data_IF_775692158387
#
_entry.id   IF_775692158387
#
_cell.length_a   1.000
_cell.length_b   1.000
_cell.length_c   1.000
_cell.angle_alpha   90.00
_cell.angle_beta   90.00
_cell.angle_gamma   90.00
#
_symmetry.space_group_name_H-M   'P 1'
#
loop_
_entity.id
_entity.type
_entity.pdbx_description
1 polymer ?
#
# COMPACT_ATOMS: atom_id res chain seq x y z
N UNK A 1 -0.29 -16.79 36.41
CA UNK A 1 -1.22 -15.85 36.27
C UNK A 1 -1.70 -16.02 34.84
N UNK A 2 -2.77 -17.22 34.78
CA UNK A 2 -3.22 -17.56 32.95
C UNK A 2 -3.74 -15.94 32.59
N UNK A 3 -2.91 -15.76 31.25
CA UNK A 3 -3.71 -14.67 30.82
C UNK A 3 -5.12 -14.55 30.44
N UNK A 4 -6.20 -13.67 30.82
CA UNK A 4 -7.68 -13.49 29.96
C UNK A 4 -7.11 -13.66 28.64
N UNK A 5 -7.55 -14.45 27.55
CA UNK A 5 -7.63 -14.38 26.08
C UNK A 5 -8.69 -13.27 26.03
N UNK A 6 -8.52 -12.23 25.40
CA UNK A 6 -10.07 -11.37 25.38
C UNK A 6 -10.32 -11.73 23.57
N UNK A 7 -11.86 -11.30 23.58
CA UNK A 7 -12.82 -12.02 22.38
C UNK A 7 -13.14 -10.71 21.54
N UNK A 8 -12.35 -10.14 20.60
CA UNK A 8 -13.60 -9.32 19.68
C UNK A 8 -14.96 -9.51 19.78
N UNK A 9 -15.41 -8.10 19.61
CA UNK A 9 -16.85 -7.97 19.43
C UNK A 9 -17.27 -9.53 17.82
N UNK A 10 -16.38 -9.63 16.89
CA UNK A 10 -16.50 -10.62 15.63
C UNK A 10 -16.12 -11.89 16.31
N UNK A 11 -15.77 -12.12 17.48
CA UNK A 11 -15.28 -12.92 17.95
C UNK A 11 -14.02 -13.56 17.68
N UNK A 12 -13.24 -12.69 17.24
CA UNK A 12 -11.79 -13.22 16.94
C UNK A 12 -10.76 -12.97 18.34
N UNK A 13 -9.54 -13.50 17.81
CA UNK A 13 -8.95 -13.57 19.64
C UNK A 13 -7.80 -12.73 19.33
N UNK A 14 -7.51 -11.49 20.46
CA UNK A 14 -6.19 -10.68 20.71
C UNK A 14 -5.17 -11.34 20.33
N UNK A 15 -4.10 -11.46 19.32
CA UNK A 15 -2.77 -12.60 19.02
C UNK A 15 -1.77 -12.21 19.02
N UNK A 16 -2.07 -10.88 17.95
CA UNK A 16 -0.75 -9.87 18.26
C UNK A 16 0.36 -9.74 18.74
N UNK A 17 1.10 -10.16 18.92
CA UNK A 17 2.47 -9.20 19.78
C UNK A 17 2.75 -7.53 19.06
N UNK A 18 2.87 -6.50 20.00
CA UNK A 18 3.60 -4.93 19.52
C UNK A 18 4.89 -5.41 18.30
N UNK A 19 5.09 -6.21 18.40
CA UNK A 19 6.62 -6.53 17.59
C UNK A 19 5.79 -7.04 15.94
N UNK A 20 4.78 -8.06 16.10
CA UNK A 20 4.25 -9.13 14.97
C UNK A 20 3.47 -8.08 14.55
N UNK A 21 3.07 -7.14 14.93
CA UNK A 21 2.16 -5.63 14.48
C UNK A 21 2.83 -4.64 14.22
N UNK A 22 3.77 -4.13 14.80
CA UNK A 22 4.87 -3.53 13.89
C UNK A 22 5.58 -3.71 12.09
N UNK A 23 5.92 -4.75 12.71
CA UNK A 23 6.75 -5.73 11.56
C UNK A 23 5.93 -5.61 10.44
N UNK A 24 4.74 -5.89 10.51
CA UNK A 24 3.35 -6.47 9.52
C UNK A 24 3.32 -5.13 8.75
N UNK A 25 2.53 -3.91 9.72
CA UNK A 25 2.56 -2.38 9.24
C UNK A 25 3.97 -2.03 8.62
N UNK A 26 5.38 -2.22 9.06
CA UNK A 26 6.19 -2.15 7.58
C UNK A 26 6.17 -2.83 6.91
N UNK A 27 6.22 -3.79 7.29
CA UNK A 27 6.56 -5.35 5.84
C UNK A 27 5.26 -5.16 4.59
N UNK A 28 4.11 -4.65 5.19
CA UNK A 28 3.22 -4.24 4.29
C UNK A 28 3.00 -2.81 3.83
N UNK A 29 3.63 -1.69 4.17
CA UNK A 29 4.15 -0.49 3.37
C UNK A 29 5.06 -0.40 2.83
N UNK A 30 5.90 -1.17 3.24
CA UNK A 30 7.39 -1.09 2.36
C UNK A 30 6.95 -2.64 0.94
N UNK A 31 6.78 -2.45 -0.04
CA UNK A 31 6.28 -3.27 -1.04
C UNK A 31 6.82 -2.69 -2.36
N UNK A 32 6.16 -3.65 -3.30
CA UNK A 32 6.62 -2.59 -5.23
C UNK A 32 6.68 -1.86 -5.64
N UNK A 33 5.93 -0.73 -4.70
CA UNK A 33 6.01 0.83 -5.13
C UNK A 33 7.25 1.80 -4.53
N UNK A 34 8.36 0.68 -3.38
CA UNK A 34 9.35 1.85 -3.29
C UNK A 34 10.25 0.50 -4.15
N UNK A 35 10.19 -0.67 -4.96
CA UNK A 35 11.77 -1.70 -5.04
C UNK A 35 11.53 -1.05 -6.70
N UNK A 36 10.31 -1.57 -7.38
CA UNK A 36 9.59 -1.11 -8.71
C UNK A 36 9.31 0.48 -9.03
N UNK A 37 8.66 0.77 -8.44
CA UNK A 37 8.35 1.78 -8.72
C UNK A 37 9.11 3.32 -8.46
N UNK A 38 10.09 2.88 -8.04
CA UNK A 38 11.13 4.18 -7.74
C UNK A 38 11.85 3.51 -9.16
N UNK A 39 11.95 3.10 -10.17
CA UNK A 39 12.45 3.58 -11.50
C UNK A 39 12.11 4.36 -12.11
N UNK A 40 10.59 4.19 -12.35
CA UNK A 40 9.85 5.42 -13.27
C UNK A 40 9.50 6.50 -12.47
N UNK A 41 10.21 7.07 -11.30
CA UNK A 41 9.97 7.68 -11.14
C UNK A 41 10.96 9.15 -10.89
N UNK A 42 12.34 8.10 -10.65
CA UNK A 42 13.65 8.29 -10.69
C UNK A 42 13.80 8.92 -12.13
N UNK A 43 13.14 8.01 -12.91
CA UNK A 43 13.17 8.40 -14.20
C UNK A 43 12.78 9.52 -14.89
N UNK A 44 11.75 9.82 -14.17
CA UNK A 44 10.73 11.32 -14.65
C UNK A 44 11.42 12.27 -13.78
N UNK A 45 12.03 12.21 -12.87
CA UNK A 45 12.24 13.66 -11.82
C UNK A 45 13.87 13.59 -10.97
N UNK A 46 14.63 12.25 -11.78
CA UNK A 46 16.12 12.88 -11.40
C UNK A 46 16.06 12.44 -9.28
N UNK A 47 16.87 13.40 -8.83
CA UNK A 47 17.01 13.39 -7.89
C UNK A 47 16.00 14.36 -7.09
N UNK A 48 15.03 15.02 -7.37
CA UNK A 48 14.05 15.87 -6.75
C UNK A 48 12.72 14.78 -6.28
N UNK A 49 12.76 13.22 -7.33
CA UNK A 49 12.15 11.85 -6.35
C UNK A 49 11.83 12.41 -4.98
N UNK A 50 12.99 12.37 -4.32
CA UNK A 50 13.33 12.31 -2.68
C UNK A 50 12.49 13.69 -1.96
N UNK A 51 12.35 14.37 -2.50
CA UNK A 51 11.08 15.67 -2.68
C UNK A 51 10.04 15.03 -2.52
N UNK A 52 9.47 14.11 -3.57
CA UNK A 52 8.17 13.67 -3.92
C UNK A 52 7.96 12.82 -2.69
N UNK A 53 8.54 11.79 -1.95
CA UNK A 53 8.24 11.47 -1.22
C UNK A 53 8.34 11.78 -0.04
N UNK A 54 8.78 12.63 0.28
CA UNK A 54 8.92 13.89 1.52
C UNK A 54 7.56 13.98 1.94
N UNK A 55 7.19 15.00 0.73
CA UNK A 55 5.96 15.64 0.42
C UNK A 55 5.18 14.86 0.78
N UNK A 56 5.31 13.49 -0.23
CA UNK A 56 3.98 12.63 0.13
C UNK A 56 3.66 12.11 1.60
N UNK A 57 5.33 11.32 2.67
CA UNK A 57 5.46 10.95 3.43
C UNK A 57 4.95 11.93 4.85
N UNK A 58 4.78 13.71 4.23
CA UNK A 58 4.40 14.03 5.29
C UNK A 58 2.78 14.49 5.40
N UNK A 59 2.53 14.02 4.24
CA UNK A 59 0.52 13.82 4.00
C UNK A 59 -0.13 12.71 4.66
N UNK A 60 0.54 11.49 4.49
CA UNK A 60 0.75 10.26 5.15
C UNK A 60 0.37 10.50 6.56
N UNK A 61 1.43 11.04 7.07
CA UNK A 61 1.99 11.24 8.43
C UNK A 61 0.42 11.84 9.22
N UNK A 62 0.70 13.15 8.35
CA UNK A 62 -0.89 13.74 8.75
C UNK A 62 -2.40 12.99 8.59
N UNK A 63 -2.13 12.00 7.40
CA UNK A 63 -3.34 11.48 7.63
C UNK A 63 -3.40 10.04 8.50
N UNK A 64 -2.25 9.68 9.14
CA UNK A 64 -2.27 8.74 10.23
C UNK A 64 -2.32 9.32 11.51
N UNK A 65 -1.94 10.69 11.87
CA UNK A 65 -2.15 11.30 12.82
C UNK A 65 -3.89 11.47 13.08
N UNK A 66 -4.43 11.89 11.76
CA UNK A 66 -6.08 11.68 12.00
C UNK A 66 -6.66 10.24 11.90
N UNK A 67 -6.32 9.58 11.73
CA UNK A 67 -6.58 8.18 11.67
C UNK A 67 -6.22 7.67 13.16
N UNK A 68 -5.21 7.92 14.18
CA UNK A 68 -4.68 7.51 15.12
C UNK A 68 -5.70 8.38 16.36
N UNK A 69 -6.04 9.84 15.93
CA UNK A 69 -7.12 10.61 16.48
C UNK A 69 -8.40 10.01 17.19
N UNK A 70 -8.52 9.31 15.71
CA UNK A 70 -9.98 8.96 16.08
C UNK A 70 -9.97 7.67 16.73
N UNK A 71 -9.24 6.35 16.53
CA UNK A 71 -8.78 5.30 17.28
C UNK A 71 -8.40 5.08 18.70
N UNK A 72 -7.78 6.44 18.84
CA UNK A 72 -7.59 6.79 20.01
C UNK A 72 -8.82 6.82 21.28
N UNK A 73 -9.50 7.73 20.34
CA UNK A 73 -10.68 8.33 21.00
C UNK A 73 -11.92 6.92 21.15
N UNK A 74 -12.01 5.87 19.91
CA UNK A 74 -12.89 4.68 20.24
C UNK A 74 -11.82 3.80 19.66
N UNK A 75 -11.65 2.81 20.66
CA UNK A 75 -10.39 1.68 20.11
C UNK A 75 -11.31 0.82 19.92
N UNK A 76 -12.38 0.53 20.39
CA UNK A 76 -13.20 -0.37 19.71
C UNK A 76 -13.65 -0.69 18.87
N UNK A 77 -13.49 -0.10 17.47
CA UNK A 77 -13.55 0.08 15.66
C UNK A 77 -11.95 -0.80 15.53
N UNK A 78 -12.34 -1.43 14.52
CA UNK A 78 -11.24 -2.60 14.29
C UNK A 78 -10.80 -2.25 12.35
N UNK A 79 -11.10 -1.49 11.88
CA UNK A 79 -10.62 -0.74 10.62
C UNK A 79 -10.85 0.76 10.32
N UNK A 80 -10.46 1.55 10.19
CA UNK A 80 -10.39 2.88 9.88
C UNK A 80 -11.48 2.91 9.06
N UNK A 81 -11.87 2.24 8.26
CA UNK A 81 -12.85 2.79 7.54
C UNK A 81 -14.72 2.26 8.16
N UNK A 82 -14.38 1.72 9.36
CA UNK A 82 -15.88 1.92 10.72
C UNK A 82 -15.73 3.03 11.19
N UNK A 83 -14.46 4.08 11.12
CA UNK A 83 -15.06 5.85 11.44
C UNK A 83 -15.87 6.45 10.07
N UNK A 84 -15.39 5.93 9.18
CA UNK A 84 -15.96 6.59 7.92
C UNK A 84 -17.65 6.19 8.10
N UNK A 85 -18.18 4.92 8.67
CA UNK A 85 -19.41 4.17 8.47
C UNK A 85 -20.17 5.54 9.49
N UNK A 86 -19.20 5.49 10.97
CA UNK A 86 -19.59 6.54 12.36
C UNK A 86 -20.12 7.65 11.94
N UNK A 87 -18.92 8.47 10.89
CA UNK A 87 -18.97 10.24 10.80
C UNK A 87 -19.83 10.42 10.15
N UNK A 88 -19.38 9.74 9.18
CA UNK A 88 -20.45 9.82 7.40
C UNK A 88 -21.38 9.07 6.98
N UNK A 89 -21.71 8.37 8.11
CA UNK A 89 -23.11 7.13 7.71
C UNK A 89 -22.91 5.64 7.22
N UNK A 90 -23.60 5.22 7.32
CA UNK A 90 -23.71 3.51 7.07
C UNK A 90 -23.25 3.43 5.31
N UNK A 91 -23.89 4.49 4.54
CA UNK A 91 -24.00 4.46 2.93
C UNK A 91 -22.57 5.11 2.95
N UNK A 92 -21.82 6.02 3.32
CA UNK A 92 -20.64 6.39 2.76
C UNK A 92 -19.53 5.31 3.73
N UNK A 93 -19.93 5.13 4.54
CA UNK A 93 -19.23 3.17 5.42
C UNK A 93 -19.21 2.19 4.13
N UNK A 94 -20.33 2.20 3.56
CA UNK A 94 -20.05 1.09 2.33
C UNK A 94 -19.61 0.99 1.24
N UNK A 95 -20.13 2.23 0.64
CA UNK A 95 -19.35 3.01 -0.76
C UNK A 95 -17.75 2.85 -0.23
N UNK A 96 -17.34 3.34 0.74
CA UNK A 96 -15.70 3.41 1.00
C UNK A 96 -15.29 1.51 1.14
N UNK A 97 -16.17 0.64 1.93
CA UNK A 97 -15.56 -0.66 2.44
C UNK A 97 -15.30 -1.53 0.70
N UNK A 98 -16.17 -0.95 -0.33
CA UNK A 98 -16.30 -2.08 -1.76
C UNK A 98 -15.04 -1.03 -2.39
N UNK A 99 -14.98 0.36 -2.22
CA UNK A 99 -13.95 1.14 -3.24
C UNK A 99 -12.34 0.48 -2.07
N UNK A 100 -12.76 0.29 -0.98
CA UNK A 100 -11.16 -0.31 -0.61
C UNK A 100 -10.76 -1.67 -0.98
N UNK A 101 -11.92 -2.66 -1.11
CA UNK A 101 -11.86 -3.71 -1.18
C UNK A 101 -11.35 -3.77 -2.67
N UNK A 102 -11.44 -2.98 -3.97
CA UNK A 102 -10.95 -2.92 -4.99
C UNK A 102 -9.66 -2.65 -4.86
N UNK A 103 -9.12 -1.46 -4.59
CA UNK A 103 -7.73 -1.05 -4.23
C UNK A 103 -7.09 -1.86 -3.93
N UNK A 104 -7.41 -2.79 -2.96
CA UNK A 104 -6.63 -4.29 -2.31
C UNK A 104 -6.52 -5.16 -3.84
N UNK A 105 -8.00 -5.25 -4.91
CA UNK A 105 -7.31 -6.28 -5.35
C UNK A 105 -6.27 -5.56 -6.72
N UNK A 106 -6.70 -4.28 -7.27
CA UNK A 106 -5.53 -3.59 -8.09
C UNK A 106 -4.21 -3.84 -7.42
N UNK A 107 -4.13 -3.66 -5.82
CA UNK A 107 -2.99 -3.55 -5.48
C UNK A 107 -2.24 -5.18 -5.64
N UNK A 108 -2.97 -6.46 -5.33
CA UNK A 108 -2.67 -7.29 -5.57
C UNK A 108 -2.14 -7.58 -7.19
N UNK A 109 -2.87 -7.04 -7.93
CA UNK A 109 -2.46 -7.28 -9.42
C UNK A 109 -1.01 -6.52 -9.73
N UNK A 110 -0.64 -5.25 -9.01
CA UNK A 110 0.53 -4.64 -9.07
C UNK A 110 1.57 -5.44 -8.61
N UNK A 111 1.15 -5.90 -7.67
CA UNK A 111 1.87 -6.81 -6.87
C UNK A 111 2.92 -8.25 -7.08
N UNK A 112 1.53 -9.05 -8.43
CA UNK A 112 1.90 -10.00 -8.82
C UNK A 112 2.69 -9.71 -10.09
N UNK A 113 1.87 -8.71 -11.23
CA UNK A 113 2.94 -8.04 -12.03
C UNK A 113 4.46 -7.98 -11.61
N UNK A 114 4.78 -6.92 -10.83
CA UNK A 114 5.93 -7.38 -10.34
C UNK A 114 6.53 -8.41 -10.07
N UNK A 115 6.24 -9.69 -9.31
CA UNK A 115 6.50 -10.87 -9.09
C UNK A 115 7.13 -11.19 -10.06
N UNK A 116 6.67 -11.30 -11.67
CA UNK A 116 6.66 -11.46 -12.77
C UNK A 116 8.24 -10.65 -13.37
N UNK A 117 8.30 -9.64 -13.32
CA UNK A 117 9.37 -8.34 -13.53
C UNK A 117 10.45 -9.39 -12.86
N UNK A 118 10.33 -9.10 -11.05
CA UNK A 118 11.61 -10.13 -10.45
C UNK A 118 12.13 -11.47 -10.96
N UNK A 119 11.49 -12.07 -11.18
CA UNK A 119 11.67 -13.60 -12.00
C UNK A 119 12.21 -13.67 -13.36
N UNK A 120 11.76 -12.39 -14.07
CA UNK A 120 12.66 -12.64 -15.60
C UNK A 120 14.21 -11.91 -15.22
N UNK A 121 14.55 -11.80 -14.02
CA UNK A 121 15.72 -11.43 -14.00
C UNK A 121 16.56 -13.30 -14.14
N UNK A 122 16.03 -13.98 -13.45
CA UNK A 122 16.94 -15.08 -13.63
C UNK A 122 16.22 -16.25 -14.87
N UNK A 123 14.96 -15.85 -15.19
CA UNK A 123 14.74 -16.61 -16.44
C UNK A 123 13.67 -15.59 -17.42
N UNK A 124 14.41 -15.04 -18.04
CA UNK A 124 13.64 -14.33 -18.90
C UNK A 124 12.84 -14.34 -20.43
N UNK A 125 13.33 -15.86 -20.36
CA UNK A 125 12.34 -16.88 -21.62
C UNK A 125 11.09 -17.30 -20.74
N UNK A 126 10.55 -17.09 -19.99
CA UNK A 126 9.10 -17.46 -19.15
C UNK A 126 8.78 -16.35 -19.37
N UNK A 127 7.70 -16.60 -19.97
CA UNK A 127 6.41 -15.82 -20.50
C UNK A 127 5.91 -15.25 -19.07
N UNK A 128 5.74 -13.90 -18.89
CA UNK A 128 5.27 -13.19 -17.67
C UNK A 128 3.56 -14.13 -17.29
N UNK A 129 3.13 -13.66 -17.56
CA UNK A 129 1.60 -14.95 -17.50
C UNK A 129 1.63 -16.02 -17.13
N UNK A 130 2.39 -17.16 -16.99
CA UNK A 130 2.92 -18.13 -16.65
C UNK A 130 3.01 -18.48 -15.39
N UNK A 131 4.46 -17.38 -14.75
CA UNK A 131 5.02 -16.63 -13.74
C UNK A 131 3.48 -15.67 -12.71
N UNK A 132 3.12 -15.19 -13.41
CA UNK A 132 1.72 -14.84 -12.46
C UNK A 132 0.62 -15.89 -11.92
N UNK A 133 0.44 -16.59 -12.90
CA UNK A 133 -0.49 -17.50 -12.17
C UNK A 133 0.03 -18.26 -11.22
N UNK A 134 1.16 -19.02 -11.77
CA UNK A 134 2.38 -20.15 -10.95
C UNK A 134 1.89 -19.45 -9.35
N UNK A 135 2.72 -17.79 -9.42
CA UNK A 135 2.84 -17.90 -8.00
C UNK A 135 1.07 -16.92 -7.12
N UNK A 136 0.31 -16.44 -8.24
CA UNK A 136 -1.26 -16.66 -7.44
C UNK A 136 -2.08 -17.92 -7.23
N UNK A 137 -1.70 -18.70 -8.20
CA UNK A 137 -2.19 -20.07 -7.46
C UNK A 137 -1.41 -20.95 -6.16
N UNK A 138 -0.22 -20.45 -6.00
CA UNK A 138 0.36 -21.07 -4.84
C UNK A 138 0.21 -20.23 -3.90
N UNK A 139 0.30 -18.66 -3.80
CA UNK A 139 -0.10 -17.85 -2.76
C UNK A 139 -2.01 -17.89 -2.34
N UNK A 140 -2.91 -18.29 -3.13
CA UNK A 140 -4.07 -18.49 -2.72
C UNK A 140 -3.97 -19.69 -2.10
N UNK A 141 -3.22 -20.77 -2.59
CA UNK A 141 -3.53 -22.02 -2.06
C UNK A 141 -3.29 -21.91 -0.40
N UNK A 142 -1.79 -21.33 -0.41
CA UNK A 142 -1.42 -21.29 1.40
C UNK A 142 -2.58 -20.22 1.90
N UNK A 143 -3.15 -19.31 1.73
CA UNK A 143 -4.08 -18.67 2.00
C UNK A 143 -5.38 -19.69 2.68
N UNK A 144 -5.66 -19.99 1.85
CA UNK A 144 -6.93 -21.42 2.19
C UNK A 144 -6.17 -22.52 3.39
N UNK A 145 -5.57 -22.96 3.32
CA UNK A 145 -4.54 -23.59 4.29
C UNK A 145 -4.08 -23.23 5.62
N UNK A 146 -3.50 -22.35 6.01
CA UNK A 146 -2.60 -21.74 6.88
C UNK A 146 -3.06 -20.31 7.30
N UNK A 147 -4.37 -19.88 7.91
CA UNK A 147 -4.24 -18.73 9.19
C UNK A 147 -3.39 -18.42 9.63
N UNK A 148 -2.75 -20.02 10.32
CA UNK A 148 -2.36 -19.90 11.42
C UNK A 148 -1.02 -19.46 11.60
N UNK A 149 -0.17 -19.65 10.46
CA UNK A 149 1.31 -19.29 10.33
C UNK A 149 1.41 -18.28 10.03
N UNK A 150 0.44 -17.31 9.37
CA UNK A 150 0.87 -15.76 8.40
C UNK A 150 1.33 -15.00 9.64
N UNK A 151 0.94 -14.68 10.84
CA UNK A 151 1.34 -13.74 11.49
C UNK A 151 3.39 -13.93 11.69
N UNK A 152 3.42 -15.02 11.68
CA UNK A 152 4.56 -15.54 11.36
C UNK A 152 5.95 -15.22 10.56
N UNK A 153 5.09 -15.64 9.54
CA UNK A 153 5.85 -15.66 8.39
C UNK A 153 5.79 -14.44 7.66
N UNK A 154 5.02 -13.48 7.71
CA UNK A 154 5.21 -11.87 7.79
C UNK A 154 6.04 -11.67 8.72
N UNK A 155 6.09 -11.86 9.53
CA UNK A 155 7.32 -10.98 10.57
C UNK A 155 8.79 -11.49 9.90
N UNK A 156 9.01 -12.63 9.62
CA UNK A 156 10.40 -13.26 8.93
C UNK A 156 10.56 -12.23 7.82
N UNK A 157 9.34 -12.33 6.77
CA UNK A 157 9.28 -11.32 5.15
C UNK A 157 9.89 -10.48 5.57
N UNK A 158 9.02 -9.50 6.26
CA UNK A 158 9.60 -8.13 6.78
C UNK A 158 10.98 -8.19 7.52
N UNK A 159 11.02 -9.14 8.05
CA UNK A 159 12.60 -8.68 8.52
C UNK A 159 13.17 -8.63 7.57
N UNK A 160 13.23 -9.66 6.92
CA UNK A 160 14.05 -10.00 5.17
C UNK A 160 14.72 -9.03 4.50
N UNK A 161 13.22 -8.09 4.13
CA UNK A 161 13.17 -6.50 3.39
C UNK A 161 13.99 -5.31 3.86
N UNK A 162 13.77 -5.66 5.50
CA UNK A 162 14.51 -4.23 6.45
C UNK A 162 16.01 -4.56 6.39
N UNK A 163 16.56 -5.58 6.72
CA UNK A 163 17.81 -6.10 6.86
C UNK A 163 18.06 -5.65 5.36
N UNK A 164 17.62 -6.06 3.93
CA UNK A 164 18.46 -5.87 2.55
C UNK A 164 18.39 -4.59 2.27
N UNK A 165 17.11 -3.31 2.49
CA UNK A 165 17.22 -2.25 2.91
C UNK A 165 18.70 -1.63 3.51
N UNK A 166 18.51 -1.56 4.87
CA UNK A 166 19.96 -1.29 5.85
C UNK A 166 21.16 -2.19 5.23
N UNK A 167 21.32 -3.13 4.78
CA UNK A 167 22.86 -3.46 3.94
C UNK A 167 22.93 -2.59 2.84
N UNK A 168 21.79 -2.45 2.01
CA UNK A 168 22.37 -1.48 0.59
C UNK A 168 22.48 -0.41 0.97
N UNK A 169 21.87 0.22 2.07
CA UNK A 169 22.56 2.20 2.24
C UNK A 169 23.69 1.66 3.02
N UNK A 170 24.00 0.93 3.87
CA UNK A 170 25.47 0.91 4.06
C UNK A 170 26.30 0.53 3.56
N UNK A 171 26.47 -0.16 2.22
CA UNK A 171 26.69 -0.70 1.51
C UNK A 171 27.41 0.86 0.40
N UNK A 172 26.16 0.93 -0.10
CA UNK A 172 26.20 2.30 -0.42
C UNK A 172 26.96 3.53 0.03
N UNK A 173 26.53 3.66 1.14
CA UNK A 173 27.27 4.88 2.02
C UNK A 173 28.63 4.39 2.19
N UNK A 174 29.34 2.73 2.33
CA UNK A 174 30.74 3.06 2.13
C UNK A 174 31.46 3.27 0.70
N UNK A 175 30.63 2.55 0.22
CA UNK A 175 31.02 3.29 -1.29
C UNK A 175 31.14 3.99 -1.69
N UNK A 176 30.03 5.35 -1.24
CA UNK A 176 30.16 6.71 -1.71
C UNK A 176 31.75 7.15 -0.67
N UNK A 177 31.99 6.99 0.57
CA UNK A 177 32.99 7.28 1.18
C UNK A 177 34.46 6.94 0.86
N UNK A 178 34.30 5.49 0.17
CA UNK A 178 35.46 4.69 -0.48
C UNK A 178 36.01 5.13 -1.42
N UNK A 179 34.53 6.25 -2.09
CA UNK A 179 35.01 6.69 -3.74
C UNK A 179 35.15 5.83 -5.20
N UNK A 180 34.55 4.19 -4.84
CA UNK A 180 34.43 3.14 -5.29
C UNK A 180 33.98 3.46 -6.91
N UNK A 181 35.54 2.88 -7.53
CA UNK A 181 35.09 2.61 -8.99
C UNK A 181 33.94 2.07 -9.39
N UNK A 182 33.11 2.80 -10.24
CA UNK A 182 31.94 1.58 -10.94
C UNK A 182 32.26 2.21 -12.58
N UNK A 183 31.58 0.94 -13.62
CA UNK A 183 31.61 1.49 -14.06
C UNK A 183 31.13 2.48 -15.11
N UNK A 184 30.03 3.40 -14.29
CA UNK A 184 29.65 4.42 -14.71
C UNK A 184 30.32 5.94 -14.08
N UNK A 185 32.02 5.93 -13.56
CA UNK A 185 32.33 6.69 -12.58
C UNK A 185 32.30 6.31 -11.21
N UNK A 186 32.41 7.37 -10.21
CA UNK A 186 32.65 6.90 -8.99
C UNK A 186 31.47 7.18 -7.96
N UNK A 187 31.09 6.47 -7.26
CA UNK A 187 30.32 6.43 -5.91
C UNK A 187 30.34 7.60 -5.25
N UNK A 188 29.38 8.88 -5.32
CA UNK A 188 29.82 9.85 -5.01
C UNK A 188 28.68 10.91 -4.64
N UNK A 189 28.39 11.55 -3.87
CA UNK A 189 26.99 12.60 -3.76
C UNK A 189 27.77 13.60 -4.77
N UNK A 190 28.17 13.42 -5.76
CA UNK A 190 28.22 14.55 -6.57
C UNK A 190 27.35 13.92 -8.08
N UNK A 191 27.07 12.58 -7.94
CA UNK A 191 26.32 11.47 -8.77
C UNK A 191 24.89 12.68 -8.11
N UNK A 192 24.47 13.01 -7.45
CA UNK A 192 23.30 13.55 -7.03
C UNK A 192 23.18 15.34 -7.12
N UNK A 193 24.18 15.31 -6.59
CA UNK A 193 24.48 17.48 -6.76
C UNK A 193 24.73 18.20 -7.88
N UNK A 194 25.82 17.59 -8.77
CA UNK A 194 26.25 18.06 -9.59
C UNK A 194 24.87 18.34 -10.62
N UNK A 195 24.95 18.89 -11.42
CA UNK A 195 23.64 19.33 -12.63
C UNK A 195 22.26 18.93 -11.70
N UNK A 196 22.03 19.08 -10.63
CA UNK A 196 20.41 19.29 -9.76
C UNK A 196 19.78 20.35 -10.44
N UNK A 197 18.90 19.62 -10.94
CA UNK A 197 17.78 20.68 -11.60
C UNK A 197 16.60 20.01 -10.90
N UNK A 198 15.45 20.71 -10.05
CA UNK A 198 14.26 20.26 -9.34
C UNK A 198 13.33 19.55 -10.42
N UNK A 199 13.42 20.07 -12.12
CA UNK A 199 12.54 19.90 -12.76
C UNK A 199 13.43 19.13 -13.97
N UNK A 200 14.31 18.09 -14.23
CA UNK A 200 14.87 17.35 -15.09
C UNK A 200 14.18 17.36 -16.60
N UNK A 201 12.64 17.24 -16.54
CA UNK A 201 11.93 16.88 -17.47
C UNK A 201 10.91 17.68 -17.67
N UNK A 202 10.85 18.60 -16.78
CA UNK A 202 9.54 19.60 -16.39
C UNK A 202 9.14 19.57 -15.54
N UNK A 203 8.17 20.30 -14.94
CA UNK A 203 6.94 20.55 -13.62
C UNK A 203 6.11 19.09 -13.50
N UNK A 204 5.97 19.18 -15.03
CA UNK A 204 5.08 18.11 -15.70
C UNK A 204 4.74 16.89 -14.92
N UNK A 205 6.27 15.95 -15.29
CA UNK A 205 6.76 14.92 -14.57
C UNK A 205 7.02 14.87 -13.61
N UNK A 206 7.34 16.07 -13.02
CA UNK A 206 7.62 15.99 -11.34
C UNK A 206 6.15 15.63 -10.81
N UNK A 207 5.02 16.56 -11.20
CA UNK A 207 3.51 16.09 -10.58
C UNK A 207 3.24 14.58 -10.99
N UNK A 208 3.78 14.18 -12.13
CA UNK A 208 2.80 13.04 -12.64
C UNK A 208 3.95 11.83 -11.78
N UNK A 209 5.25 11.72 -11.46
CA UNK A 209 5.59 10.94 -10.25
C UNK A 209 4.33 10.53 -9.03
N UNK A 210 3.83 11.60 -8.24
CA UNK A 210 3.58 11.84 -7.23
C UNK A 210 1.99 10.36 -7.28
N UNK A 211 1.16 9.77 -8.14
CA UNK A 211 0.93 8.31 -8.18
C UNK A 211 1.71 7.35 -7.80
N UNK A 212 2.87 7.52 -8.55
CA UNK A 212 3.33 6.20 -8.04
C UNK A 212 4.51 6.23 -7.16
N UNK A 213 4.38 7.18 -6.55
CA UNK A 213 5.04 7.82 -5.02
C UNK A 213 3.83 7.37 -3.76
N UNK A 214 2.67 7.68 -4.28
CA UNK A 214 1.76 7.23 -3.46
C UNK A 214 1.43 6.09 -3.21
N UNK A 215 1.36 4.95 -4.51
CA UNK A 215 0.80 4.12 -4.55
C UNK A 215 2.39 2.80 -3.69
N UNK A 216 3.95 3.67 -3.46
CA UNK A 216 4.93 3.38 -2.86
C UNK A 216 4.43 3.55 -1.33
N UNK A 217 3.04 4.00 -0.49
CA UNK A 217 3.09 4.86 0.78
C UNK A 217 1.33 3.62 1.32
N UNK A 218 0.59 3.33 -0.05
CA UNK A 218 -0.07 2.15 0.64
C UNK A 218 0.10 1.35 1.43
N UNK A 219 -1.10 0.80 1.96
CA UNK A 219 -0.86 -0.28 3.06
C UNK A 219 -0.04 0.46 4.76
N UNK A 220 0.14 1.45 4.38
CA UNK A 220 0.61 2.28 5.81
C UNK A 220 -0.19 2.34 6.88
N UNK A 221 -1.88 2.47 6.27
CA UNK A 221 -2.72 2.09 7.63
C UNK A 221 -3.57 0.39 7.28
N UNK A 222 -2.73 -0.34 7.65
CA UNK A 222 -1.92 -1.65 8.11
C UNK A 222 -1.91 -1.17 9.69
N UNK A 223 -1.16 -0.21 9.60
CA UNK A 223 -0.62 0.56 11.50
C UNK A 223 -1.80 0.22 11.83
N UNK A 224 -2.96 0.74 11.22
CA UNK A 224 -4.89 0.73 12.06
C UNK A 224 -5.42 -0.19 12.86
N UNK A 225 -4.84 -1.17 11.53
CA UNK A 225 -5.76 -2.68 12.31
C UNK A 225 -4.96 -3.08 13.16
N UNK A 226 -3.22 -2.84 13.48
CA UNK A 226 -2.53 -3.15 14.74
C UNK A 226 -3.33 -2.41 16.30
N UNK A 227 -3.96 -1.43 16.02
CA UNK A 227 -4.32 -0.27 16.51
C UNK A 227 -5.86 -1.50 17.39
N UNK A 228 -6.71 -1.79 16.64
CA UNK A 228 -7.72 -2.33 16.97
C UNK A 228 -7.66 -3.88 17.04
N UNK A 229 -6.16 -4.35 17.34
CA UNK A 229 -5.66 -5.94 17.88
C UNK A 229 -5.06 -5.53 18.72
N UNK A 230 -4.20 -4.54 19.74
CA UNK A 230 -3.86 -4.01 20.63
C UNK A 230 -4.55 -4.30 22.17
N UNK A 231 -3.78 -5.19 22.80
CA UNK A 231 -3.91 -5.40 24.47
C UNK A 231 -4.06 -4.10 25.16
N UNK A 232 -3.41 -2.74 24.57
CA UNK A 232 -2.94 -1.55 25.29
C UNK A 232 -3.33 -0.59 24.05
N UNK A 233 -4.48 -0.21 23.28
CA UNK A 233 -4.46 0.73 21.88
C UNK A 233 -4.23 1.99 22.13
N UNK A 234 -4.28 2.89 23.69
CA UNK A 234 -3.96 4.15 23.81
C UNK A 234 -2.22 3.97 23.88
N UNK A 235 -1.36 3.29 24.65
CA UNK A 235 -0.15 3.48 24.19
C UNK A 235 0.65 3.42 22.68
N UNK A 236 -0.24 1.90 22.19
CA UNK A 236 0.17 1.26 20.82
C UNK A 236 -0.27 2.58 19.57
N UNK A 237 -1.02 3.16 20.09
CA UNK A 237 -1.50 4.51 18.40
C UNK A 237 -0.39 5.08 18.51
N UNK A 238 0.02 6.04 19.55
CA UNK A 238 0.95 6.95 19.53
C UNK A 238 2.55 6.39 19.36
N UNK A 239 2.74 5.51 19.87
CA UNK A 239 3.94 4.96 19.07
C UNK A 239 4.12 4.57 17.87
N UNK A 240 2.89 3.77 17.23
CA UNK A 240 2.90 3.15 15.86
C UNK A 240 2.47 4.45 14.87
N UNK A 241 1.75 5.10 15.20
CA UNK A 241 1.64 6.33 14.54
C UNK A 241 2.87 7.27 13.98
N UNK A 242 3.58 7.12 15.18
CA UNK A 242 4.44 8.72 15.31
C UNK A 242 6.07 7.49 14.45
N UNK A 243 6.03 6.33 15.10
CA UNK A 243 7.51 5.42 14.92
C UNK A 243 7.99 5.10 13.81
N UNK A 244 6.21 4.36 13.30
CA UNK A 244 6.76 3.78 12.23
C UNK A 244 6.71 4.66 10.73
N UNK A 245 5.99 5.84 10.62
CA UNK A 245 6.06 6.70 9.60
C UNK A 245 7.76 7.35 9.75
N UNK A 246 8.57 7.36 10.36
CA UNK A 246 9.83 8.07 10.24
C UNK A 246 10.87 6.98 10.02
N UNK A 247 10.42 5.98 10.66
CA UNK A 247 11.25 4.52 9.84
C UNK A 247 10.96 4.62 8.71
N UNK A 248 9.63 4.48 7.80
CA UNK A 248 9.87 4.15 6.18
C UNK A 248 9.91 5.34 5.78
N UNK A 249 10.68 6.60 5.96
CA UNK A 249 11.03 8.05 5.75
C UNK A 249 12.32 7.62 5.68
N UNK A 250 13.07 7.41 6.48
CA UNK A 250 14.39 6.75 6.57
C UNK A 250 14.81 5.86 5.40
N UNK A 251 14.09 4.87 5.51
CA UNK A 251 14.72 3.65 4.37
C UNK A 251 14.59 4.05 3.08
N UNK A 252 13.22 4.85 3.09
CA UNK A 252 12.91 5.67 1.34
C UNK A 252 13.71 6.30 1.15
N UNK A 253 14.00 7.61 1.59
CA UNK A 253 14.67 8.88 0.95
C UNK A 253 15.85 8.23 0.99
N UNK A 254 16.73 7.42 2.32
CA UNK A 254 17.78 7.19 2.33
C UNK A 254 18.48 5.98 1.22
N UNK A 255 17.83 4.95 1.14
CA UNK A 255 17.81 4.15 -0.31
C UNK A 255 17.79 4.86 -1.24
N UNK A 256 17.19 5.80 -1.67
CA UNK A 256 16.92 6.47 -2.94
C UNK A 256 17.91 7.60 -3.36
N UNK A 257 18.47 8.03 -1.92
CA UNK A 257 19.80 9.10 -1.83
C UNK A 257 21.17 7.92 -2.19
N UNK A 258 21.18 7.13 -1.43
CA UNK A 258 22.48 6.00 -1.74
C UNK A 258 22.37 5.47 -3.41
N UNK A 259 21.01 4.94 -3.61
CA UNK A 259 21.07 4.48 -4.84
C UNK A 259 21.56 5.60 -5.98
N UNK A 260 21.06 6.81 -5.85
CA UNK A 260 21.63 7.65 -6.91
C UNK A 260 23.00 8.44 -6.49
N UNK A 261 23.47 8.07 -5.50
CA UNK A 261 24.70 8.74 -4.79
C UNK A 261 25.91 7.09 -5.91
N UNK A 262 25.52 6.61 -5.58
CA UNK A 262 26.40 5.30 -6.32
C UNK A 262 26.63 5.10 -7.48
N UNK A 263 24.97 5.07 -8.45
CA UNK A 263 25.28 5.40 -9.76
C UNK A 263 24.45 6.77 -10.19
N UNK A 264 24.92 7.26 -11.46
CA UNK A 264 24.39 8.40 -12.18
C UNK A 264 22.37 8.02 -12.19
N UNK A 265 21.87 8.60 -11.88
CA UNK A 265 20.19 8.58 -11.66
C UNK A 265 19.49 8.84 -13.13
N UNK A 266 20.48 9.57 -14.15
CA UNK A 266 20.05 9.09 -15.62
C UNK A 266 20.70 7.68 -16.27
N UNK A 267 21.06 6.66 -15.57
CA UNK A 267 21.33 5.36 -16.31
C UNK A 267 20.17 4.44 -15.26
N UNK A 268 19.37 5.05 -14.63
CA UNK A 268 18.45 4.18 -13.87
C UNK A 268 17.15 3.96 -15.02
N UNK A 269 16.98 2.57 -15.43
CA UNK A 269 15.78 2.15 -16.49
C UNK A 269 14.50 2.57 -15.66
N UNK A 270 13.28 2.68 -16.51
CA UNK A 270 12.06 3.39 -15.80
C UNK A 270 11.50 1.39 -15.12
N UNK A 271 11.62 0.78 -16.06
CA UNK A 271 11.38 -0.92 -15.88
C UNK A 271 12.02 -1.78 -15.21
N UNK A 272 12.59 -1.51 -14.43
CA UNK A 272 13.61 -2.08 -13.69
C UNK A 272 13.47 -1.66 -12.28
N UNK A 273 13.63 -2.57 -11.27
CA UNK A 273 14.03 -2.37 -9.85
C UNK A 273 15.04 -1.55 -10.02
N UNK A 274 15.42 0.09 -9.11
CA UNK A 274 16.97 0.91 -8.58
C UNK A 274 17.59 0.06 -8.19
N UNK A 275 16.70 -0.80 -7.07
CA UNK A 275 17.54 -1.32 -5.90
C UNK A 275 18.25 -2.38 -6.61
N UNK A 276 17.77 -3.14 -7.59
CA UNK A 276 18.78 -4.37 -8.12
C UNK A 276 19.90 -3.69 -9.41
N UNK A 277 18.73 -2.49 -10.03
CA UNK A 277 20.15 -1.84 -11.20
C UNK A 277 21.04 -1.60 -10.31
N UNK A 278 21.29 -0.92 -9.04
CA UNK A 278 22.76 0.04 -8.59
C UNK A 278 23.70 -1.00 -8.66
N UNK A 279 23.66 -2.67 -8.07
CA UNK A 279 24.60 -3.08 -7.79
C UNK A 279 24.75 -3.81 -9.28
N UNK A 280 24.33 -3.63 -10.62
CA UNK A 280 24.55 -4.50 -11.52
C UNK A 280 25.41 -3.71 -12.34
N UNK A 281 24.57 -2.44 -12.09
CA UNK A 281 25.61 -1.00 -12.99
C UNK A 281 26.74 -0.62 -12.82
N UNK A 282 26.92 -1.08 -10.87
CA UNK A 282 28.22 -0.96 -10.21
C UNK A 282 29.06 -2.07 -10.29
N UNK A 283 28.74 -3.01 -11.37
CA UNK A 283 29.70 -4.15 -11.50
C UNK A 283 29.73 -5.44 -10.10
N UNK A 284 28.33 -5.31 -9.92
CA UNK A 284 28.41 -6.61 -8.37
C UNK A 284 27.15 -7.07 -8.95
N UNK A 285 27.55 -7.98 -9.72
CA UNK A 285 25.97 -8.86 -10.22
C UNK A 285 25.72 -9.94 -9.13
N UNK A 286 26.74 -10.60 -8.56
CA UNK A 286 26.21 -11.60 -7.39
C UNK A 286 25.46 -10.55 -6.37
N UNK A 287 25.47 -9.53 -5.85
CA UNK A 287 24.66 -8.91 -5.29
C UNK A 287 23.14 -8.19 -5.82
N UNK A 288 23.59 -7.98 -7.22
CA UNK A 288 22.35 -7.40 -7.74
C UNK A 288 21.47 -8.96 -7.80
N UNK A 289 21.98 -10.21 -7.85
CA UNK A 289 20.80 -11.50 -7.76
C UNK A 289 20.35 -11.42 -6.53
N UNK A 290 21.13 -11.22 -5.30
CA UNK A 290 20.97 -11.03 -3.85
C UNK A 290 19.45 -10.52 -3.85
N UNK A 291 20.13 -9.24 -3.90
CA UNK A 291 18.92 -8.29 -3.50
C UNK A 291 17.56 -8.66 -4.30
N UNK A 292 17.46 -8.99 -6.12
CA UNK A 292 16.72 -9.45 -6.87
C UNK A 292 15.46 -10.28 -5.84
N UNK A 293 16.33 -11.51 -5.00
CA UNK A 293 15.38 -12.47 -4.62
C UNK A 293 15.04 -11.86 -3.51
N UNK A 294 15.67 -10.26 -2.89
CA UNK A 294 14.74 -9.83 -1.94
C UNK A 294 13.16 -9.36 -1.85
N UNK A 295 13.64 -8.18 -3.43
CA UNK A 295 12.74 -8.00 -3.74
C UNK A 295 11.42 -8.52 -3.97
N UNK A 296 11.79 -9.75 -4.88
CA UNK A 296 11.10 -10.75 -5.34
C UNK A 296 9.99 -11.15 -4.22
N UNK A 297 11.01 -11.93 -3.04
CA UNK A 297 10.38 -12.66 -1.99
C UNK A 297 9.47 -11.45 -0.92
N UNK A 298 9.26 -10.04 -0.90
CA UNK A 298 9.01 -8.66 -0.88
C UNK A 298 7.48 -8.65 -1.49
N UNK A 299 7.68 -8.76 -2.55
CA UNK A 299 6.57 -9.03 -3.37
C UNK A 299 5.43 -10.20 -3.18
N UNK A 300 6.38 -11.24 -2.82
CA UNK A 300 5.32 -11.96 -2.69
C UNK A 300 4.64 -12.27 -1.55
N UNK A 301 5.04 -11.54 -0.39
CA UNK A 301 5.20 -11.60 0.69
C UNK A 301 3.52 -10.29 1.11
N UNK A 302 4.09 -9.18 -0.01
CA UNK A 302 2.95 -8.28 -0.09
C UNK A 302 1.55 -8.85 -0.55
N UNK A 303 1.87 -9.50 -1.79
CA UNK A 303 0.33 -10.34 -2.54
C UNK A 303 -0.17 -11.26 -1.19
N UNK A 304 0.78 -11.82 -0.53
CA UNK A 304 -0.45 -12.92 0.18
C UNK A 304 -0.80 -11.76 1.20
N UNK A 305 -0.82 -11.12 2.00
CA UNK A 305 -0.91 -10.03 2.99
C UNK A 305 -2.35 -9.59 1.91
N UNK A 306 -1.93 -8.80 0.65
CA UNK A 306 -2.99 -8.62 0.31
C UNK A 306 -4.59 -9.74 -0.51
N UNK A 307 -4.20 -10.65 -0.62
CA UNK A 307 -4.96 -11.72 -0.86
C UNK A 307 -5.51 -12.25 0.63
N UNK A 308 -5.02 -12.10 1.50
CA UNK A 308 -5.68 -12.72 2.67
C UNK A 308 -6.70 -11.12 3.40
N UNK A 309 -6.17 -10.02 3.11
CA UNK A 309 -7.04 -9.14 3.33
C UNK A 309 -7.68 -8.78 2.84
N UNK A 310 -7.71 -9.17 1.43
CA UNK A 310 -9.09 -8.87 0.85
C UNK A 310 -10.31 -9.98 0.17
N UNK A 311 -9.96 -11.39 1.11
CA UNK A 311 -10.71 -12.64 1.66
C UNK A 311 -11.88 -11.75 2.89
N UNK A 312 -11.13 -11.42 3.83
CA UNK A 312 -11.59 -10.87 4.60
C UNK A 312 -12.48 -9.41 4.65
N UNK A 313 -12.22 -8.74 4.43
CA UNK A 313 -12.74 -7.29 3.32
C UNK A 313 -14.37 -7.71 2.83
N UNK A 314 -13.99 -8.79 1.78
CA UNK A 314 -14.78 -9.25 0.52
C UNK A 314 -15.94 -9.70 1.96
N UNK A 315 -15.65 -10.54 2.47
CA UNK A 315 -16.52 -11.43 3.67
C UNK A 315 -17.35 -10.29 4.65
N UNK A 316 -16.56 -9.38 4.95
CA UNK A 316 -17.01 -8.84 5.96
C UNK A 316 -18.23 -7.37 5.66
N UNK A 317 -18.03 -7.24 4.17
CA UNK A 317 -18.97 -6.43 3.31
C UNK A 317 -20.05 -7.53 2.66
N UNK A 318 -19.42 -8.59 2.66
CA UNK A 318 -20.82 -10.10 2.36
C UNK A 318 -21.74 -10.21 3.27
N UNK A 319 -21.36 -9.37 4.84
CA UNK A 319 -21.84 -10.41 5.93
C UNK A 319 -22.73 -8.76 6.56
N UNK A 320 -21.89 -7.76 6.35
CA UNK A 320 -22.75 -6.37 6.87
C UNK A 320 -24.03 -5.82 5.63
N UNK A 321 -23.85 -6.59 4.66
CA UNK A 321 -25.33 -6.72 3.46
C UNK A 321 -26.50 -7.24 4.39
N UNK A 322 -27.47 -7.08 3.22
CA UNK A 322 -28.73 -8.49 4.05
C UNK A 322 -28.58 -9.84 3.82
N UNK A 323 -29.14 -10.23 5.10
CA UNK A 323 -29.21 -11.17 5.44
C UNK A 323 -29.02 -12.49 4.53
N UNK A 324 -30.65 -12.02 3.63
CA UNK A 324 -31.04 -12.79 2.78
C UNK A 324 -29.92 -12.78 1.14
N UNK A 325 -29.31 -11.68 0.59
CA UNK A 325 -28.64 -11.53 -0.38
C UNK A 325 -27.94 -12.08 -0.86
N UNK A 326 -27.61 -12.88 -2.11
CA UNK A 326 -27.24 -13.83 -2.82
C UNK A 326 -25.60 -13.54 -2.33
N UNK A 327 -24.69 -12.70 -1.93
CA UNK A 327 -23.19 -12.82 -1.21
C UNK A 327 -23.54 -12.97 -0.14
N UNK A 328 -24.17 -12.65 0.80
CA UNK A 328 -24.26 -13.31 2.32
C UNK A 328 -24.44 -15.16 1.91
N UNK A 329 -25.34 -15.35 1.33
CA UNK A 329 -25.79 -16.77 1.44
C UNK A 329 -24.60 -17.61 0.64
N UNK A 330 -23.35 -17.12 0.21
CA UNK A 330 -22.71 -18.21 -1.00
C UNK A 330 -20.95 -17.42 0.07
N UNK A 331 -20.74 -16.19 0.49
CA UNK A 331 -19.47 -15.55 0.70
C UNK A 331 -19.63 -14.89 2.48
N UNK A 332 -21.12 -15.26 3.32
CA UNK A 332 -21.14 -15.01 4.58
C UNK A 332 -20.40 -16.34 5.54
N UNK A 333 -20.17 -17.32 4.70
CA UNK A 333 -19.51 -18.37 5.45
C UNK A 333 -18.13 -18.52 5.53
N UNK A 334 -17.67 -19.24 6.60
CA UNK A 334 -16.66 -19.44 7.25
C UNK A 334 -15.97 -20.92 6.86
N UNK A 335 -14.87 -21.27 6.17
CA UNK A 335 -14.73 -22.88 6.16
C UNK A 335 -14.23 -23.80 7.95
N UNK A 336 -14.17 -24.80 7.55
CA UNK A 336 -14.01 -25.63 8.83
C UNK A 336 -12.76 -25.23 9.73
N UNK A 337 -11.34 -24.19 8.55
CA UNK A 337 -10.53 -23.89 9.06
C UNK A 337 -10.10 -22.53 9.45
N UNK A 338 -11.66 -21.80 9.92
CA UNK A 338 -11.85 -20.55 9.86
C UNK A 338 -11.26 -19.21 9.27
N UNK A 339 -11.55 -19.84 7.97
CA UNK A 339 -11.10 -18.98 6.84
C UNK A 339 -12.14 -18.73 5.70
N UNK A 340 -12.84 -17.41 5.59
CA UNK A 340 -13.31 -17.45 4.27
C UNK A 340 -13.09 -17.87 3.00
N UNK A 341 -12.92 -18.76 2.55
CA UNK A 341 -12.63 -19.40 1.49
C UNK A 341 -12.96 -19.04 0.19
N UNK A 342 -14.52 -18.93 -0.09
CA UNK A 342 -15.19 -18.17 -1.42
C UNK A 342 -15.01 -17.22 -1.02
N UNK A 343 -14.55 -16.02 -0.52
CA UNK A 343 -14.17 -14.75 -0.49
C UNK A 343 -12.70 -14.70 -0.94
N UNK A 344 -11.91 -15.31 -0.34
CA UNK A 344 -10.25 -15.13 -0.86
C UNK A 344 -10.75 -15.75 -2.08
N UNK A 345 -11.53 -16.75 -2.82
CA UNK A 345 -11.41 -17.30 -4.24
C UNK A 345 -11.79 -16.60 -5.07
N UNK A 346 -12.61 -15.64 -4.94
CA UNK A 346 -13.36 -14.66 -5.89
C UNK A 346 -12.13 -13.62 -6.03
N UNK A 347 -11.67 -12.95 -4.94
CA UNK A 347 -10.55 -12.08 -5.07
C UNK A 347 -9.60 -12.57 -5.95
N UNK A 348 -8.73 -13.87 -5.56
CA UNK A 348 -7.89 -14.45 -6.17
C UNK A 348 -8.82 -14.42 -8.08
N UNK A 349 -9.79 -14.94 -8.44
CA UNK A 349 -10.32 -14.79 -9.52
C UNK A 349 -10.01 -13.45 -10.02
N UNK A 350 -10.64 -12.34 -9.58
CA UNK A 350 -10.52 -10.79 -9.93
C UNK A 350 -8.84 -11.13 -10.50
N UNK A 351 -8.28 -11.18 -9.36
CA UNK A 351 -6.21 -11.07 -9.58
C UNK A 351 -5.61 -11.40 -11.15
N UNK A 352 -6.39 -12.33 -11.03
CA UNK A 352 -6.40 -13.30 -12.66
C UNK A 352 -6.29 -12.94 -13.78
N UNK A 353 -6.92 -11.69 -13.74
CA UNK A 353 -6.94 -10.79 -14.92
C UNK A 353 -5.81 -9.82 -15.02
N UNK A 354 -4.74 -10.55 -14.26
CA UNK A 354 -3.32 -9.90 -14.60
C UNK A 354 -2.98 -10.52 -15.78
N UNK A 355 -2.79 -11.59 -15.32
CA UNK A 355 -2.28 -12.83 -16.04
C UNK A 355 -2.72 -12.65 -17.65
N UNK A 356 -3.70 -12.61 -18.12
CA UNK A 356 -4.65 -11.94 -19.21
C UNK A 356 -3.96 -10.78 -19.77
N UNK A 357 -4.01 -9.71 -18.45
CA UNK A 357 -3.71 -8.55 -18.90
C UNK A 357 -2.29 -8.39 -20.01
N UNK A 358 -1.03 -9.63 -19.03
CA UNK A 358 0.09 -9.54 -19.33
C UNK A 358 0.50 -10.72 -20.54
N UNK A 359 -0.94 -11.23 -21.55
CA UNK A 359 -0.78 -12.12 -22.42
C UNK A 359 -0.44 -10.94 -24.11
N UNK A 360 -1.03 -9.70 -23.51
CA UNK A 360 -1.26 -8.89 -24.87
C UNK A 360 -0.69 -7.56 -24.77
N UNK A 361 -0.23 -7.59 -23.20
CA UNK A 361 0.66 -5.79 -23.00
C UNK A 361 1.75 -5.69 -22.43
N UNK A 362 2.83 -5.22 -22.34
CA UNK A 362 3.95 -5.07 -21.96
C UNK A 362 3.99 -5.30 -20.45
N UNK A 363 4.55 -5.88 -19.42
CA UNK A 363 4.66 -6.32 -18.34
C UNK A 363 4.74 -4.83 -17.56
N UNK A 364 5.46 -4.00 -17.66
CA UNK A 364 5.72 -2.62 -16.98
C UNK A 364 4.14 -1.74 -17.36
N UNK A 365 3.48 -1.55 -18.69
CA UNK A 365 2.11 -1.17 -19.03
C UNK A 365 1.05 -1.61 -17.70
N UNK A 366 1.13 -2.76 -17.49
CA UNK A 366 0.15 -4.18 -16.67
C UNK A 366 0.60 -3.51 -15.56
N UNK A 367 1.66 -3.34 -15.31
CA UNK A 367 2.32 -2.46 -13.70
C UNK A 367 1.91 -0.96 -13.48
N UNK A 368 1.76 -0.22 -14.84
CA UNK A 368 1.44 0.97 -14.38
C UNK A 368 -0.10 1.03 -14.24
N UNK A 369 -0.91 0.72 -15.22
CA UNK A 369 -2.37 0.52 -15.15
C UNK A 369 -2.87 0.09 -13.71
N UNK A 370 -2.08 -1.25 -13.54
CA UNK A 370 -3.21 -1.51 -12.33
C UNK A 370 -2.41 -0.78 -10.84
N UNK A 371 -0.89 0.13 -10.91
CA UNK A 371 -0.68 0.88 -9.74
C UNK A 371 -1.43 1.84 -9.78
N UNK A 372 -2.25 2.46 -11.05
CA UNK A 372 -2.81 3.81 -11.01
C UNK A 372 -3.98 3.21 -10.50
N UNK A 373 -4.70 2.43 -10.67
CA UNK A 373 -6.05 2.11 -10.55
C UNK A 373 -6.35 1.81 -8.95
N UNK A 374 -5.04 1.30 -8.77
CA UNK A 374 -5.41 1.26 -7.10
C UNK A 374 -5.15 2.49 -6.33
N UNK A 375 -4.31 3.32 -6.69
CA UNK A 375 -3.76 4.68 -6.59
C UNK A 375 -5.56 5.40 -6.51
N UNK A 376 -6.34 5.41 -7.70
CA UNK A 376 -7.47 6.16 -7.39
C UNK A 376 -8.75 5.86 -6.51
N UNK A 377 -8.46 4.06 -6.35
CA UNK A 377 -9.42 3.60 -5.31
C UNK A 377 -8.96 4.49 -3.71
N UNK A 378 -7.71 4.10 -3.34
CA UNK A 378 -6.86 4.62 -1.86
C UNK A 378 -6.96 5.84 -1.64
N UNK A 379 -7.03 6.87 -2.56
CA UNK A 379 -7.25 8.31 -2.44
C UNK A 379 -8.60 8.65 -2.50
N UNK A 380 -9.48 8.02 -2.78
CA UNK A 380 -10.97 8.11 -2.29
C UNK A 380 -11.58 7.81 -1.40
N UNK A 381 -10.64 6.67 -0.67
CA UNK A 381 -10.63 6.32 0.52
C UNK A 381 -9.89 6.83 1.72
N UNK A 382 -8.95 7.56 1.73
CA UNK A 382 -8.53 8.33 2.02
C UNK A 382 -8.83 10.18 2.13
N UNK A 383 -9.75 10.10 1.47
CA UNK A 383 -10.24 11.28 0.98
C UNK A 383 -11.61 11.64 2.37
N UNK A 384 -12.12 10.10 1.71
CA UNK A 384 -13.54 10.07 3.02
C UNK A 384 -12.98 10.06 4.55
N UNK A 385 -11.73 9.43 4.83
CA UNK A 385 -10.81 9.32 6.14
C UNK A 385 -10.88 10.49 6.52
N UNK A 386 -10.30 11.33 5.82
CA UNK A 386 -10.17 12.69 6.47
C UNK A 386 -11.50 13.98 6.40
N UNK A 387 -12.49 13.54 5.79
CA UNK A 387 -13.52 14.18 5.92
C UNK A 387 -14.17 13.26 7.29
N UNK A 388 -14.11 12.64 7.19
CA UNK A 388 -14.85 11.24 8.51
C UNK A 388 -14.09 12.30 9.93
N UNK A 389 -12.53 12.48 9.75
CA UNK A 389 -11.90 12.63 10.94
C UNK A 389 -12.29 14.00 11.17
N UNK A 390 -12.86 15.32 9.95
CA UNK A 390 -13.29 16.51 10.45
C UNK A 390 -14.71 16.43 11.38
N UNK A 391 -15.51 15.49 10.93
CA UNK A 391 -16.98 15.73 11.62
C UNK A 391 -16.97 14.45 12.97
N UNK A 392 -15.48 13.80 12.73
CA UNK A 392 -15.00 13.76 14.52
C UNK A 392 -14.86 14.77 14.97
N UNK A 393 -13.85 15.77 14.95
CA UNK A 393 -13.56 16.91 15.41
C UNK A 393 -14.92 17.80 15.97
N UNK A 394 -15.89 17.50 15.00
CA UNK A 394 -16.69 18.88 15.18
C UNK A 394 -17.82 17.84 15.85
N UNK A 395 -17.84 16.51 16.13
CA UNK A 395 -18.52 15.98 16.99
C UNK A 395 -18.51 15.93 18.26
N UNK A 396 -19.74 15.03 19.56
CA UNK A 396 -19.43 15.11 20.90
C UNK A 396 -18.38 13.75 21.10
N UNK A 397 -17.66 12.68 20.26
CA UNK A 397 -17.13 11.89 20.50
C UNK A 397 -15.10 12.65 20.79
N UNK A 398 -15.42 14.03 20.16
CA UNK A 398 -14.00 14.61 20.29
C UNK A 398 -13.56 14.34 21.86
N UNK A 399 -12.08 13.79 21.61
CA UNK A 399 -11.55 13.94 22.88
C UNK A 399 -10.58 14.73 22.80
N UNK A 400 -11.05 15.51 23.54
CA UNK A 400 -9.62 17.17 24.05
C UNK A 400 -8.26 17.09 25.06
N UNK A 401 -8.61 16.00 25.37
CA UNK A 401 -7.02 15.35 26.28
C UNK A 401 -6.35 14.17 25.85
N UNK A 402 -6.97 13.46 24.50
CA UNK A 402 -6.68 12.57 24.01
C UNK A 402 -5.19 13.02 23.09
N UNK A 403 -5.15 11.89 21.93
CA UNK A 403 -3.99 11.85 20.90
C UNK A 403 -4.20 12.67 20.03
N UNK A 404 -3.87 13.68 19.44
CA UNK A 404 -4.65 14.60 18.39
C UNK A 404 -3.83 14.96 17.45
N UNK A 405 -4.69 15.07 15.85
CA UNK A 405 -3.81 15.40 14.63
C UNK A 405 -3.34 16.93 14.69
N UNK A 406 -1.58 17.26 14.82
CA UNK A 406 -0.80 18.46 14.44
C UNK A 406 -1.93 19.91 14.02
N UNK A 407 -2.37 20.87 14.54
CA UNK A 407 -2.88 21.91 13.51
C UNK A 407 -4.22 21.64 12.82
N UNK A 408 -4.58 20.56 13.54
CA UNK A 408 -5.79 20.14 12.39
C UNK A 408 -6.92 20.90 11.68
N UNK A 409 -6.87 22.01 11.99
CA UNK A 409 -7.80 22.97 11.01
C UNK A 409 -7.03 23.61 10.24
N UNK A 410 -5.60 23.84 9.69
CA UNK A 410 -4.68 23.76 8.87
C UNK A 410 -4.87 22.58 7.73
N UNK A 411 -4.11 22.06 8.37
CA UNK A 411 -3.25 20.50 8.16
C UNK A 411 -4.62 19.32 7.67
N UNK A 412 -5.63 19.50 8.50
CA UNK A 412 -6.74 18.74 7.66
C UNK A 412 -7.21 18.81 6.27
N UNK A 413 -7.70 20.25 6.15
CA UNK A 413 -7.78 20.32 4.56
C UNK A 413 -6.75 20.71 3.55
N UNK A 414 -5.55 20.71 4.25
CA UNK A 414 -4.33 20.52 3.42
C UNK A 414 -4.64 19.10 2.70
N UNK A 415 -4.33 18.20 3.95
CA UNK A 415 -4.46 17.00 3.32
C UNK A 415 -5.09 16.57 2.46
N UNK A 416 -7.01 16.90 2.48
CA UNK A 416 -7.69 16.62 1.19
C UNK A 416 -7.12 17.27 0.12
N UNK A 417 -6.77 18.35 0.19
CA UNK A 417 -6.97 19.29 -1.23
C UNK A 417 -5.35 18.68 -1.77
N UNK A 418 -4.91 18.30 -0.86
CA UNK A 418 -3.11 17.27 -1.84
C UNK A 418 -3.93 16.17 -2.38
N UNK A 419 -4.60 15.10 -1.73
CA UNK A 419 -5.10 13.96 -2.22
C UNK A 419 -6.08 14.02 -3.40
N UNK A 420 -7.09 14.97 -3.50
CA UNK A 420 -7.86 15.39 -4.78
C UNK A 420 -6.66 16.21 -5.35
N UNK A 421 -5.53 16.97 -5.58
CA UNK A 421 -4.73 16.78 -6.33
C UNK A 421 -3.67 16.15 -6.77
N UNK A 422 -3.43 15.06 -6.32
CA UNK A 422 -2.99 13.84 -6.73
C UNK A 422 -3.92 12.84 -7.74
N UNK A 423 -5.27 13.01 -7.39
CA UNK A 423 -6.27 12.15 -8.05
C UNK A 423 -6.11 13.11 -9.19
N UNK A 424 -6.29 14.44 -9.22
CA UNK A 424 -6.75 14.99 -10.67
C UNK A 424 -5.36 14.61 -11.27
N UNK A 425 -4.44 14.38 -10.55
CA UNK A 425 -3.02 14.63 -11.48
C UNK A 425 -2.85 13.28 -12.57
N UNK A 426 -4.00 12.09 -11.85
CA UNK A 426 -4.35 11.07 -12.39
C UNK A 426 -4.79 11.09 -14.12
N UNK A 427 -5.71 12.61 -14.39
CA UNK A 427 -6.16 12.50 -15.46
C UNK A 427 -5.21 13.16 -16.63
N UNK A 428 -4.62 13.20 -16.19
CA UNK A 428 -3.20 13.87 -17.14
C UNK A 428 -2.43 12.77 -17.55
N UNK A 429 -2.07 11.77 -16.56
CA UNK A 429 -1.03 11.10 -17.27
C UNK A 429 -1.47 10.05 -18.00
N UNK A 430 -1.19 9.68 -19.31
CA UNK A 430 -1.77 8.88 -19.86
C UNK A 430 -2.19 7.18 -19.73
N UNK A 431 -1.17 6.63 -19.17
CA UNK A 431 -1.35 5.56 -18.49
C UNK A 431 -2.80 5.34 -17.55
N UNK A 432 -2.98 6.42 -17.10
CA UNK A 432 -3.73 6.23 -15.85
C UNK A 432 -4.94 6.88 -15.83
N UNK A 433 -5.50 7.61 -17.06
CA UNK A 433 -6.62 8.34 -17.00
C UNK A 433 -7.46 7.28 -17.02
N UNK A 434 -7.63 5.70 -18.25
CA UNK A 434 -8.62 4.68 -17.94
C UNK A 434 -9.08 4.44 -16.49
N UNK A 435 -7.80 4.16 -15.13
CA UNK A 435 -8.39 3.45 -14.24
C UNK A 435 -9.48 5.21 -13.28
N UNK A 436 -8.47 6.51 -13.53
CA UNK A 436 -9.14 7.28 -12.59
C UNK A 436 -10.96 7.50 -13.42
N UNK A 437 -10.92 7.08 -14.69
CA UNK A 437 -12.17 7.68 -15.25
C UNK A 437 -13.46 6.32 -14.93
N UNK A 438 -12.63 5.14 -15.19
CA UNK A 438 -13.44 4.10 -13.96
C UNK A 438 -13.58 4.13 -12.92
N UNK A 439 -12.62 5.02 -11.98
CA UNK A 439 -13.02 5.27 -10.30
C UNK A 439 -14.05 6.48 -10.32
N UNK A 440 -14.15 7.24 -11.10
CA UNK A 440 -15.37 8.22 -11.15
C UNK A 440 -16.60 7.69 -11.63
N UNK A 441 -16.98 6.85 -12.61
CA UNK A 441 -17.84 6.16 -13.04
C UNK A 441 -18.05 4.93 -11.64
N UNK A 442 -17.26 4.40 -11.06
CA UNK A 442 -17.49 3.61 -10.04
C UNK A 442 -18.19 4.15 -9.12
N UNK A 443 -18.12 5.38 -8.58
CA UNK A 443 -18.32 6.69 -7.32
C UNK A 443 -19.61 7.00 -8.13
N UNK A 444 -20.07 7.49 -9.15
CA UNK A 444 -21.15 7.73 -9.54
C UNK A 444 -21.73 6.84 -9.64
N UNK A 445 -22.05 5.75 -10.37
CA UNK A 445 -22.75 4.34 -10.33
C UNK A 445 -23.19 3.56 -9.13
N UNK A 446 -22.57 3.71 -8.04
CA UNK A 446 -22.18 3.05 -7.11
C UNK A 446 -23.00 3.92 -5.93
N UNK A 447 -22.60 5.20 -5.68
CA UNK A 447 -23.70 5.90 -5.26
C UNK A 447 -24.77 6.75 -5.69
N UNK A 448 -25.05 6.42 -6.57
CA UNK A 448 -25.98 6.28 -7.49
C UNK A 448 -27.22 5.18 -7.29
N UNK A 449 -26.82 4.16 -7.22
CA UNK A 449 -27.43 2.77 -6.44
C UNK A 449 -27.77 2.81 -5.38
N UNK A 450 -27.30 3.18 -4.19
CA UNK A 450 -27.46 3.79 -2.69
C UNK A 450 -28.67 4.66 -3.10
N UNK A 451 -28.26 6.05 -3.82
CA UNK A 451 -29.26 6.93 -3.28
C UNK A 451 -30.66 6.33 -3.98
N UNK A 452 -31.16 5.35 -4.97
CA UNK A 452 -32.32 5.17 -5.26
C UNK A 452 -32.51 3.29 -4.80
N UNK A 453 -31.71 2.78 -3.71
CA UNK A 453 -32.09 1.80 -3.14
C UNK A 453 -32.69 2.57 -1.58
N UNK A 454 -32.09 3.88 -1.30
CA UNK A 454 -32.68 4.59 0.12
C UNK A 454 -33.55 5.07 -0.24
N UNK A 455 -33.94 5.88 -1.41
CA UNK A 455 -35.10 6.22 -1.47
C UNK A 455 -36.72 5.49 -2.09
N UNK A 456 -36.30 4.38 -2.23
CA UNK A 456 -37.26 3.07 -2.44
C UNK A 456 -37.50 2.36 -1.39
N UNK A 457 -36.41 1.90 -0.05
CA UNK A 457 -36.66 1.99 1.01
C UNK A 457 -37.56 2.68 2.04
N UNK A 458 -37.73 3.88 1.61
CA UNK A 458 -38.23 5.26 2.32
C UNK A 458 -39.83 5.03 1.63
N UNK A 459 -39.82 4.61 0.29
CA UNK A 459 -41.26 5.22 -0.62
C UNK A 459 -41.98 3.39 -0.03
N UNK A 460 -41.28 2.44 1.10
CA UNK A 460 -42.21 1.45 1.26
C UNK A 460 -42.09 1.04 2.69
N UNK A 461 -42.10 2.03 3.06
CA UNK A 461 -42.07 2.04 4.83
C UNK A 461 -42.70 3.43 4.91
#
# INVERSE_FOLDING_TARGET
MQEKITKNADGTLRSLSNRHVQMIAIGGTIGTGLFLGSGSTISKTGPSVMIVYLVLGCFFFLMMRAIGEMFYADPSQHTFVSFISKYLGTTAGYFTGWSYWLGLLFASMAELTAIATYFAFWFPNIPSWIVEVAFLVVLTAINLIAAKLFGEAEFWFAMIKIVAIVALIVTGIIMVFSHTSTPLGHASISNITNHFTLFPHGSFNFISAFPMVFFAFQGIEFVSITLGESKNPHKVVKKAVNETLWRIMIFYIGALAVIMAVIPWTSITPDKSPFVQVFSLAGLPAAAAIINFVVLTSAASSLNSIIFSAGRHFYQLATEGRKEWFMNRHFGKVSKNGIPSAAILISAAIIFITPIMSVSNSISSVFTIVAGSSSDMYIIVYLLTMIAHRKYRASNDFLSDGFKMPGYVITSPLTILFFFVIFASLFFIPGDVVGAMGAIIWSIVFCGLLYLKERNSKESA
#
